data_IF_247669587358
#
_entry.id   IF_247669587358
#
_cell.length_a   1.000
_cell.length_b   1.000
_cell.length_c   1.000
_cell.angle_alpha   90.00
_cell.angle_beta   90.00
_cell.angle_gamma   90.00
#
_symmetry.space_group_name_H-M   'P 1'
#
loop_
_entity.id
_entity.type
_entity.pdbx_description
1 polymer ?
#
# COMPACT_ATOMS: atom_id res chain seq x y z
N UNK A 1 17.85 3.23 15.90
CA UNK A 1 16.31 4.32 16.17
C UNK A 1 15.13 2.78 16.64
N UNK A 2 15.10 3.52 18.44
CA UNK A 2 14.28 2.40 18.74
C UNK A 2 12.88 1.95 18.30
N UNK A 3 12.79 0.48 18.08
CA UNK A 3 11.24 -0.44 18.25
C UNK A 3 10.24 0.51 18.64
N UNK A 4 10.39 1.45 19.94
CA UNK A 4 9.81 2.20 20.20
C UNK A 4 9.18 3.66 19.22
N UNK A 5 9.88 4.45 18.33
CA UNK A 5 9.93 5.04 17.68
C UNK A 5 9.22 4.96 16.78
N UNK A 6 9.25 3.53 16.34
CA UNK A 6 8.80 3.34 14.47
C UNK A 6 6.91 2.57 14.76
N UNK A 7 6.69 2.46 16.54
CA UNK A 7 5.49 2.32 16.87
C UNK A 7 4.89 3.25 17.07
N UNK A 8 5.58 4.58 17.18
CA UNK A 8 4.98 5.85 17.42
C UNK A 8 4.48 6.45 16.19
N UNK A 9 5.11 6.21 15.42
CA UNK A 9 5.37 6.73 14.06
C UNK A 9 4.31 5.99 13.09
N UNK A 10 4.62 4.49 13.31
CA UNK A 10 3.33 3.83 13.06
C UNK A 10 1.61 4.17 13.28
N UNK A 11 1.96 4.44 14.84
CA UNK A 11 0.54 5.09 15.77
C UNK A 11 -0.09 6.12 15.60
N UNK A 12 1.14 7.23 14.83
CA UNK A 12 0.55 8.23 14.82
C UNK A 12 -0.03 8.50 13.50
N UNK A 13 0.76 7.41 12.55
CA UNK A 13 0.04 7.34 11.39
C UNK A 13 -1.63 7.02 11.18
N UNK A 14 -1.82 6.56 11.87
CA UNK A 14 -2.73 5.50 11.60
C UNK A 14 -3.84 6.31 12.24
N UNK A 15 -3.51 7.39 13.48
CA UNK A 15 -4.52 8.27 13.82
C UNK A 15 -5.02 9.41 13.19
N UNK A 16 -3.94 9.80 12.09
CA UNK A 16 -4.03 10.85 11.27
C UNK A 16 -4.79 10.20 10.00
N UNK A 17 -4.54 9.10 9.75
CA UNK A 17 -5.77 8.50 8.51
C UNK A 17 -6.76 7.96 9.24
N UNK A 18 -7.11 7.68 10.47
CA UNK A 18 -8.60 7.34 11.63
C UNK A 18 -9.05 9.14 11.60
N UNK A 19 -8.28 10.59 11.74
CA UNK A 19 -9.16 11.39 11.74
C UNK A 19 -9.14 12.27 9.95
N UNK A 20 -8.30 11.98 9.55
CA UNK A 20 -9.49 12.30 7.84
C UNK A 20 -10.33 11.11 7.39
N UNK A 21 -10.82 10.29 8.09
CA UNK A 21 -11.85 9.34 7.90
C UNK A 21 -13.12 10.36 8.44
N UNK A 22 -12.94 10.59 9.62
CA UNK A 22 -13.93 11.32 10.51
C UNK A 22 -14.45 12.84 10.16
N UNK A 23 -13.37 13.12 9.51
CA UNK A 23 -14.28 14.77 8.63
C UNK A 23 -14.84 14.54 7.26
N UNK A 24 -15.13 13.24 6.48
CA UNK A 24 -15.55 12.86 5.63
C UNK A 24 -17.16 12.59 6.23
N UNK A 25 -17.60 12.77 7.33
CA UNK A 25 -18.74 12.69 6.91
C UNK A 25 -19.91 13.44 6.46
N UNK A 26 -20.82 12.97 5.05
CA UNK A 26 -21.67 13.83 4.61
C UNK A 26 -22.46 14.52 5.44
N UNK A 27 -22.57 15.51 5.67
CA UNK A 27 -23.58 17.06 5.77
C UNK A 27 -25.15 15.71 6.06
N UNK A 28 -25.48 15.95 7.17
CA UNK A 28 -26.77 15.55 7.12
C UNK A 28 -27.62 15.37 6.29
N UNK A 29 -28.08 14.82 5.72
CA UNK A 29 -29.07 14.19 4.52
C UNK A 29 -30.12 14.39 5.45
N UNK A 30 -31.14 15.96 5.31
CA UNK A 30 -32.17 15.99 5.56
C UNK A 30 -33.36 14.65 5.81
N UNK A 31 -33.88 14.87 6.95
CA UNK A 31 -34.55 13.39 7.22
C UNK A 31 -36.01 13.46 7.27
N UNK A 32 -36.50 14.61 6.08
CA UNK A 32 -38.01 14.62 6.02
C UNK A 32 -38.52 13.82 4.34
N UNK A 33 -37.55 12.46 4.03
CA UNK A 33 -38.33 12.03 3.27
C UNK A 33 -38.29 10.42 3.72
N UNK A 34 -38.46 10.00 4.41
CA UNK A 34 -38.99 8.72 5.25
C UNK A 34 -40.07 8.23 5.33
N UNK A 35 -40.96 8.21 4.16
CA UNK A 35 -42.41 6.93 3.94
C UNK A 35 -42.17 6.28 2.38
N UNK A 36 -41.55 5.97 2.18
CA UNK A 36 -41.84 4.56 1.29
C UNK A 36 -41.52 3.71 1.00
N UNK A 37 -41.61 2.48 1.87
CA UNK A 37 -40.76 1.09 1.45
C UNK A 37 -40.65 0.45 0.56
N UNK A 38 -39.42 0.58 0.00
CA UNK A 38 -39.20 0.14 -1.53
C UNK A 38 -39.55 -1.30 -1.79
N UNK A 39 -39.81 -2.38 -2.35
CA UNK A 39 -39.85 -3.46 -2.33
C UNK A 39 -38.55 -4.06 -2.55
N UNK A 40 -38.23 -5.33 -1.65
CA UNK A 40 -37.35 -5.46 -1.09
C UNK A 40 -36.38 -6.65 -2.56
N UNK A 41 -36.29 -6.41 -3.55
CA UNK A 41 -36.11 -7.05 -4.70
C UNK A 41 -34.89 -6.38 -5.83
N UNK A 42 -34.93 -4.34 -5.09
CA UNK A 42 -34.04 -4.38 -5.70
C UNK A 42 -32.34 -4.43 -5.16
N UNK A 43 -31.96 -5.34 -5.26
CA UNK A 43 -30.42 -5.38 -5.34
C UNK A 43 -29.80 -3.75 -6.27
N UNK A 44 -30.53 -2.78 -6.03
CA UNK A 44 -30.11 -1.75 -6.46
C UNK A 44 -28.45 -1.78 -6.35
N UNK A 45 -28.02 -1.54 -7.58
CA UNK A 45 -26.92 -1.20 -8.14
C UNK A 45 -26.34 -0.13 -7.67
N UNK A 46 -25.16 -0.61 -6.12
CA UNK A 46 -24.50 0.31 -5.53
C UNK A 46 -23.49 1.33 -6.71
N UNK A 47 -24.42 2.51 -6.26
CA UNK A 47 -23.92 3.48 -6.89
C UNK A 47 -22.90 3.82 -7.44
N UNK A 48 -22.77 3.38 -8.89
CA UNK A 48 -21.11 3.40 -9.36
C UNK A 48 -20.57 4.68 -8.99
N UNK A 49 -19.54 4.53 -8.52
CA UNK A 49 -19.30 6.07 -7.43
C UNK A 49 -18.78 6.71 -8.75
N UNK A 50 -20.11 8.06 -8.76
CA UNK A 50 -20.22 8.54 -9.37
C UNK A 50 -18.95 9.49 -10.18
N UNK A 51 -17.94 9.37 -11.39
CA UNK A 51 -16.77 9.83 -10.95
C UNK A 51 -16.67 11.37 -10.74
N UNK A 52 -16.34 11.82 -9.55
CA UNK A 52 -16.74 13.16 -8.82
C UNK A 52 -14.77 13.53 -9.67
N UNK A 53 -15.31 14.64 -10.00
CA UNK A 53 -14.00 15.10 -10.83
C UNK A 53 -12.63 15.66 -9.78
N UNK A 54 -11.68 14.83 -10.62
CA UNK A 54 -10.24 15.36 -9.93
C UNK A 54 -9.93 16.55 -9.07
N UNK A 55 -10.03 16.14 -7.60
CA UNK A 55 -9.92 17.18 -6.85
C UNK A 55 -8.21 17.28 -6.45
N UNK A 56 -7.78 18.42 -7.08
CA UNK A 56 -6.16 18.59 -7.71
C UNK A 56 -5.29 18.99 -5.49
N UNK A 57 -6.24 19.31 -5.17
CA UNK A 57 -6.06 19.52 -3.46
C UNK A 57 -5.45 18.37 -3.13
N UNK A 58 -6.31 17.21 -3.07
CA UNK A 58 -6.46 16.22 -2.42
C UNK A 58 -5.22 15.06 -3.13
N UNK A 59 -5.48 15.46 -4.59
CA UNK A 59 -4.42 15.14 -5.60
C UNK A 59 -2.84 15.01 -5.13
N UNK A 60 -2.57 16.65 -4.78
CA UNK A 60 -1.25 16.82 -4.35
C UNK A 60 -0.97 16.47 -2.88
N UNK A 61 -1.68 16.20 -2.13
CA UNK A 61 -1.48 15.70 -0.85
C UNK A 61 -1.69 13.94 -0.84
N UNK A 62 -2.62 13.35 -1.49
CA UNK A 62 -2.03 12.17 -1.60
C UNK A 62 -0.74 11.79 -1.99
N UNK A 63 -0.21 12.38 -3.24
CA UNK A 63 0.96 12.32 -4.22
C UNK A 63 2.26 12.16 -2.93
N UNK A 64 2.31 14.07 -2.47
CA UNK A 64 2.59 14.33 -1.58
C UNK A 64 3.36 12.74 -0.12
N UNK A 65 2.18 12.82 0.26
CA UNK A 65 2.07 11.70 1.29
C UNK A 65 2.43 10.50 0.75
N UNK A 66 2.52 9.53 -0.21
CA UNK A 66 2.72 8.24 -0.63
C UNK A 66 4.04 8.48 -0.89
N UNK A 67 4.68 9.55 -1.58
CA UNK A 67 6.12 9.54 -2.13
C UNK A 67 7.12 10.14 -0.62
N UNK A 68 6.59 10.86 0.39
CA UNK A 68 6.86 10.77 1.66
C UNK A 68 7.31 9.55 2.77
N UNK A 69 5.88 8.76 2.12
CA UNK A 69 6.17 7.34 3.14
C UNK A 69 6.95 6.20 2.62
N UNK A 70 7.02 6.53 1.09
CA UNK A 70 7.55 5.53 0.54
C UNK A 70 9.20 5.74 0.72
N UNK A 71 9.89 6.98 1.08
CA UNK A 71 10.95 7.19 0.51
C UNK A 71 10.98 7.21 2.64
N UNK A 72 9.99 7.52 3.43
CA UNK A 72 10.30 7.08 5.00
C UNK A 72 10.07 5.85 5.67
N UNK A 73 9.59 4.94 4.56
CA UNK A 73 9.51 3.69 5.05
C UNK A 73 11.47 3.01 4.32
N UNK A 74 11.81 3.20 3.33
CA UNK A 74 12.91 2.56 3.12
C UNK A 74 14.17 3.72 3.92
N UNK A 75 14.20 4.68 4.33
CA UNK A 75 14.79 5.25 5.42
C UNK A 75 14.92 4.52 6.12
N UNK A 76 13.87 4.19 7.20
CA UNK A 76 13.82 3.84 8.32
C UNK A 76 14.02 1.99 8.32
N UNK A 77 13.93 1.16 7.16
CA UNK A 77 14.76 0.17 7.03
C UNK A 77 16.05 0.31 7.06
N UNK A 78 17.01 1.17 6.72
CA UNK A 78 18.27 1.44 6.29
C UNK A 78 19.21 1.06 7.40
N UNK A 79 18.79 1.71 8.75
CA UNK A 79 19.66 1.33 9.69
C UNK A 79 19.41 -0.08 10.24
N UNK A 80 18.61 -0.62 11.00
CA UNK A 80 18.43 -1.92 11.07
C UNK A 80 18.70 -3.03 9.95
N UNK A 81 18.44 -3.15 8.69
CA UNK A 81 18.26 -4.26 8.16
C UNK A 81 19.76 -3.80 7.22
N UNK A 82 20.41 -2.90 6.95
CA UNK A 82 21.15 -2.83 6.12
C UNK A 82 22.86 -2.22 6.70
N UNK A 83 22.67 -2.91 8.26
CA UNK A 83 24.19 -2.74 9.01
C UNK A 83 25.40 -3.53 8.57
N UNK A 84 24.96 -4.52 7.96
CA UNK A 84 26.06 -5.78 7.62
C UNK A 84 27.22 -4.94 6.46
N UNK A 85 28.39 -6.16 6.32
CA UNK A 85 29.06 -5.84 5.28
C UNK A 85 28.58 -6.04 3.94
N UNK A 86 28.80 -4.63 2.87
CA UNK A 86 28.92 -4.68 1.79
C UNK A 86 29.77 -5.43 0.86
N UNK A 87 29.29 -6.40 0.19
CA UNK A 87 30.10 -7.49 -0.84
C UNK A 87 29.75 -7.46 -2.15
N UNK A 88 29.07 -6.42 -2.83
CA UNK A 88 29.14 -6.64 -4.42
C UNK A 88 27.79 -6.63 -4.62
N UNK A 89 27.15 -6.97 -5.97
CA UNK A 89 25.77 -7.13 -6.45
C UNK A 89 25.56 -9.10 -6.26
N UNK A 90 24.66 -9.12 -5.33
CA UNK A 90 24.26 -10.99 -5.30
C UNK A 90 23.06 -11.14 -5.50
N UNK A 91 22.87 -12.30 -6.45
CA UNK A 91 21.34 -12.80 -7.12
C UNK A 91 21.03 -13.98 -6.33
N UNK A 92 19.89 -14.43 -5.41
CA UNK A 92 19.56 -15.41 -4.91
C UNK A 92 18.65 -16.03 -5.80
N UNK A 93 18.78 -17.64 -6.23
CA UNK A 93 17.58 -18.36 -6.81
C UNK A 93 16.88 -19.39 -6.22
N UNK A 94 16.72 -18.60 -4.82
CA UNK A 94 16.62 -20.22 -3.82
C UNK A 94 15.03 -19.84 -3.58
N UNK A 95 14.44 -20.85 -4.27
CA UNK A 95 12.76 -21.19 -4.46
C UNK A 95 12.55 -21.22 -2.91
N UNK A 96 13.01 -22.75 -2.95
CA UNK A 96 12.81 -23.35 -1.55
C UNK A 96 13.93 -23.65 -0.31
N UNK A 97 13.72 -22.41 0.39
CA UNK A 97 14.60 -21.98 1.23
C UNK A 97 13.90 -22.18 2.40
N UNK A 98 14.52 -23.23 3.21
CA UNK A 98 13.78 -23.82 4.62
C UNK A 98 13.97 -22.90 5.44
N UNK A 99 15.15 -21.34 5.62
CA UNK A 99 14.43 -20.32 6.02
C UNK A 99 13.60 -20.12 6.14
N UNK A 100 13.28 -19.75 7.93
CA UNK A 100 11.64 -19.82 8.37
C UNK A 100 10.59 -19.77 7.26
N UNK A 101 10.49 -21.36 7.31
CA UNK A 101 9.40 -22.23 6.47
C UNK A 101 8.48 -21.33 5.00
N UNK A 102 9.16 -20.45 4.00
CA UNK A 102 9.21 -19.70 3.06
C UNK A 102 7.91 -18.67 3.61
N UNK A 103 7.87 -17.85 4.87
CA UNK A 103 7.05 -17.32 5.40
C UNK A 103 7.14 -15.93 5.22
N UNK A 104 8.52 -15.73 4.46
CA UNK A 104 9.12 -14.24 3.63
C UNK A 104 8.58 -14.52 2.49
N UNK A 105 8.22 -15.05 1.35
CA UNK A 105 7.38 -15.02 -0.08
C UNK A 105 6.19 -14.38 0.41
N UNK A 106 5.33 -15.17 1.62
CA UNK A 106 4.08 -14.66 2.03
C UNK A 106 4.32 -13.11 2.89
N UNK A 107 5.00 -12.72 2.95
CA UNK A 107 5.18 -11.41 3.59
C UNK A 107 5.51 -10.37 2.42
N UNK A 108 6.05 -10.97 1.62
CA UNK A 108 6.09 -9.81 0.08
C UNK A 108 5.16 -9.88 -0.73
N UNK A 109 4.43 -11.05 -0.99
CA UNK A 109 2.87 -11.03 -1.37
C UNK A 109 1.57 -10.40 -0.83
N UNK A 110 1.75 -10.75 0.63
CA UNK A 110 0.52 -9.75 1.57
C UNK A 110 0.98 -8.77 1.74
N UNK A 111 2.61 -8.11 2.12
CA UNK A 111 2.68 -6.79 2.16
C UNK A 111 2.60 -5.79 0.85
N UNK A 112 2.38 -6.29 -0.11
CA UNK A 112 2.19 -5.74 -1.58
C UNK A 112 0.66 -5.30 -2.17
N UNK A 113 -0.16 -6.59 -1.66
CA UNK A 113 -1.58 -6.56 -1.67
C UNK A 113 -1.60 -5.22 -0.92
N UNK A 114 -1.48 -5.33 0.79
CA UNK A 114 -1.90 -4.12 0.97
C UNK A 114 -1.45 -3.02 1.26
N UNK A 115 -0.40 -2.47 0.24
CA UNK A 115 0.44 -1.32 -0.14
C UNK A 115 -0.52 -0.83 -1.14
N UNK A 116 -0.85 -1.94 -2.34
CA UNK A 116 -1.68 -1.33 -3.49
C UNK A 116 -2.62 -1.05 -2.92
N UNK A 117 -3.61 -1.66 -1.80
CA UNK A 117 -4.47 -1.36 -2.33
C UNK A 117 -4.87 0.19 -0.95
N UNK A 118 -3.81 0.19 -0.09
CA UNK A 118 -4.04 1.38 0.88
C UNK A 118 -3.24 2.62 -0.05
N UNK A 119 -2.67 2.54 -1.25
CA UNK A 119 -2.42 3.40 -2.25
C UNK A 119 -3.52 3.92 -2.82
N UNK A 120 -4.16 2.80 -4.01
CA UNK A 120 -5.52 2.93 -4.52
C UNK A 120 -6.42 3.62 -3.55
N UNK A 121 -6.88 3.34 -2.71
CA UNK A 121 -8.18 3.87 -1.76
C UNK A 121 -7.69 5.51 -1.50
N UNK A 122 -5.91 5.69 -1.30
CA UNK A 122 -5.85 7.21 -1.23
C UNK A 122 -6.00 7.97 -2.42
N UNK A 123 -5.71 6.81 -3.33
CA UNK A 123 -6.05 8.18 -4.97
C UNK A 123 -7.95 7.86 -5.25
N UNK A 124 -8.29 7.07 -4.85
CA UNK A 124 -9.84 6.90 -4.72
C UNK A 124 -10.28 8.40 -4.69
N UNK A 125 -9.63 8.34 -2.79
CA UNK A 125 -10.13 9.81 -2.06
C UNK A 125 -9.98 10.95 -2.96
N UNK A 126 -8.62 10.88 -3.84
CA UNK A 126 -8.49 12.59 -4.41
C UNK A 126 -9.35 12.37 -5.94
N UNK A 127 -10.60 11.24 -6.18
CA UNK A 127 -11.72 11.17 -7.41
C UNK A 127 -10.67 10.55 -7.85
N UNK A 128 -9.68 9.96 -8.43
CA UNK A 128 -9.51 8.82 -9.57
C UNK A 128 -10.15 7.79 -9.85
N UNK A 129 -10.17 7.24 -10.69
CA UNK A 129 -11.24 6.41 -10.75
C UNK A 129 -10.61 4.97 -10.18
N UNK A 130 -11.16 4.05 -9.89
CA UNK A 130 -10.44 2.48 -8.58
C UNK A 130 -9.85 2.07 -9.45
N UNK A 131 -10.28 1.79 -10.85
CA UNK A 131 -9.37 1.09 -12.18
C UNK A 131 -7.86 1.81 -12.16
N UNK A 132 -7.82 3.26 -12.09
CA UNK A 132 -6.44 4.32 -12.32
C UNK A 132 -5.73 3.75 -10.67
N UNK A 133 -6.18 4.08 -9.85
CA UNK A 133 -6.03 3.95 -8.38
C UNK A 133 -4.88 2.58 -8.07
N UNK A 134 -5.79 1.06 -8.34
CA UNK A 134 -4.99 0.10 -8.45
C UNK A 134 -3.82 0.36 -9.61
N UNK A 135 -3.65 0.56 -10.66
CA UNK A 135 -2.78 0.67 -11.10
C UNK A 135 -1.22 1.56 -10.49
N UNK A 136 -1.80 2.58 -10.06
CA UNK A 136 -0.36 3.39 -9.50
C UNK A 136 -0.26 2.60 -7.92
N UNK A 137 -1.35 2.25 -6.94
CA UNK A 137 -1.17 1.18 -5.71
C UNK A 137 0.09 0.42 -6.45
N UNK A 138 -0.27 -0.02 -7.54
CA UNK A 138 0.58 -1.63 -8.00
C UNK A 138 1.47 -0.97 -8.28
N UNK A 139 1.83 0.27 -9.37
CA UNK A 139 3.81 0.79 -9.92
C UNK A 139 4.38 0.96 -8.23
N UNK A 140 3.37 1.59 -7.54
CA UNK A 140 3.94 2.44 -6.45
C UNK A 140 4.65 1.15 -5.74
N UNK A 141 3.25 0.25 -5.13
CA UNK A 141 4.18 -1.23 -4.45
C UNK A 141 5.39 -1.66 -5.04
N UNK A 142 5.34 -2.26 -6.19
CA UNK A 142 5.95 -2.71 -6.79
C UNK A 142 7.74 -1.75 -6.97
N UNK A 143 7.45 -0.60 -6.93
CA UNK A 143 9.12 0.36 -6.90
C UNK A 143 9.79 0.10 -5.85
N UNK A 144 9.05 0.41 -4.67
CA UNK A 144 8.98 0.09 -3.12
C UNK A 144 9.90 -0.95 -2.92
N UNK A 145 9.14 -2.41 -2.91
CA UNK A 145 9.50 -3.46 -3.01
C UNK A 145 10.69 -4.08 -3.69
N UNK A 146 11.05 -3.35 -4.91
CA UNK A 146 12.35 -3.65 -5.90
C UNK A 146 13.28 -2.68 -5.10
N UNK A 147 13.08 -1.60 -4.93
CA UNK A 147 14.08 -0.47 -4.04
C UNK A 147 14.51 -1.04 -3.11
N UNK A 148 13.93 -2.62 -2.32
CA UNK A 148 14.25 -2.94 -0.82
C UNK A 148 15.69 -4.25 -1.38
N UNK A 149 14.76 -5.07 -2.16
CA UNK A 149 15.77 -6.23 -2.98
C UNK A 149 16.67 -5.70 -3.94
N UNK A 150 16.77 -4.74 -4.56
CA UNK A 150 18.11 -3.61 -5.17
C UNK A 150 19.19 -3.73 -4.10
N UNK A 151 18.74 -3.17 -2.75
CA UNK A 151 19.60 -2.86 -1.89
C UNK A 151 19.98 -4.09 -1.25
N UNK A 152 19.70 -4.69 -1.04
CA UNK A 152 19.44 -6.28 -0.18
C UNK A 152 20.63 -6.83 -1.11
N UNK A 153 20.46 -6.42 -2.47
CA UNK A 153 21.51 -7.05 -3.51
C UNK A 153 22.94 -6.60 -2.87
N UNK A 154 23.34 -5.86 -2.61
CA UNK A 154 24.50 -5.42 -2.14
C UNK A 154 25.19 -5.98 -0.38
N UNK A 155 24.59 -6.42 -0.10
CA UNK A 155 24.43 -6.90 1.57
C UNK A 155 24.75 -8.12 1.34
N UNK A 156 25.98 -8.40 2.08
CA UNK A 156 26.27 -10.07 2.16
C UNK A 156 25.51 -11.26 2.62
N UNK A 157 24.52 -10.38 3.90
CA UNK A 157 23.57 -11.66 3.92
C UNK A 157 22.40 -11.75 3.45
N UNK A 158 21.90 -10.42 2.44
CA UNK A 158 20.58 -10.29 2.33
C UNK A 158 20.82 -10.83 0.33
N UNK A 159 21.28 -9.81 -0.52
CA UNK A 159 21.32 -10.33 -1.69
C UNK A 159 19.67 -9.86 -2.13
N UNK A 160 19.63 -10.08 -3.15
CA UNK A 160 18.98 -9.69 -4.82
C UNK A 160 17.81 -11.22 -4.82
N UNK A 161 16.58 -11.57 -3.92
CA UNK A 161 15.86 -12.52 -4.06
C UNK A 161 14.98 -12.55 -5.19
N UNK A 162 15.08 -13.33 -6.24
CA UNK A 162 13.96 -13.47 -7.52
C UNK A 162 12.58 -14.20 -6.84
N UNK A 163 12.73 -15.43 -6.02
CA UNK A 163 10.81 -15.37 -5.58
C UNK A 163 11.02 -14.47 -4.67
N UNK A 164 11.49 -13.26 -3.78
CA UNK A 164 10.67 -12.65 -3.39
C UNK A 164 9.98 -11.46 -3.84
N UNK A 165 11.06 -11.27 -5.28
CA UNK A 165 10.47 -9.94 -5.42
C UNK A 165 9.23 -10.33 -6.69
N UNK A 166 9.30 -11.87 -7.26
CA UNK A 166 8.02 -12.79 -7.87
C UNK A 166 6.97 -12.48 -7.39
N UNK A 167 7.22 -13.12 -5.78
CA UNK A 167 5.98 -12.83 -5.48
C UNK A 167 5.45 -11.49 -4.71
N UNK A 168 6.44 -10.35 -4.87
CA UNK A 168 6.34 -8.94 -4.22
C UNK A 168 5.25 -8.54 -5.69
N UNK A 169 5.62 -8.92 -7.16
CA UNK A 169 5.23 -8.04 -8.32
C UNK A 169 3.74 -8.82 -8.09
N UNK A 170 3.56 -10.23 -7.90
CA UNK A 170 2.10 -10.68 -7.96
C UNK A 170 1.27 -10.33 -7.07
N UNK A 171 1.82 -9.92 -5.91
CA UNK A 171 1.20 -9.57 -4.90
C UNK A 171 0.08 -7.76 -5.20
N UNK A 172 1.76 -7.20 -5.90
CA UNK A 172 1.08 -5.81 -6.17
C UNK A 172 0.39 -5.89 -7.34
N UNK A 173 -0.08 -6.91 -7.99
CA UNK A 173 -1.12 -7.13 -9.35
C UNK A 173 -1.76 -7.71 -8.70
N UNK A 174 -1.92 -8.43 -7.81
CA UNK A 174 -3.08 -9.16 -7.33
C UNK A 174 -4.80 -8.12 -7.61
N UNK A 175 -4.98 -7.16 -6.33
CA UNK A 175 -5.98 -6.43 -6.45
C UNK A 175 -6.19 -5.77 -7.97
N UNK A 176 -5.84 -5.80 -9.00
CA UNK A 176 -6.01 -5.33 -10.15
C UNK A 176 -7.10 -6.75 -11.32
N UNK A 177 -7.01 -7.54 -10.55
CA UNK A 177 -7.55 -9.21 -11.18
C UNK A 177 -8.49 -9.50 -10.63
N UNK A 178 -8.86 -8.47 -9.16
CA UNK A 178 -10.58 -8.42 -8.67
C UNK A 178 -10.86 -7.44 -8.42
#
# INVERSE_FOLDING_TARGET
MSVFRLLILSITFLLVLLTGIAYTTPAEADSTTVNQAAPLNDFAEIPAFTTSSINKQRMYLVSGFTGAWMVGSYVVHMEPWWAGEKNGFRVKYDWWNNTWLEVDKFGHFYSNIIMTEFVAASYEFAGVSRRKSLWIGALSSTILFTSFELTDAGFEDWGFRVPDYVASVLGAGYPILH
#
